data_IF_055317694322
#
_entry.id   IF_055317694322
#
_cell.length_a   1.000
_cell.length_b   1.000
_cell.length_c   1.000
_cell.angle_alpha   90.00
_cell.angle_beta   90.00
_cell.angle_gamma   90.00
#
_symmetry.space_group_name_H-M   'P 1'
#
loop_
_entity.id
_entity.type
_entity.pdbx_description
1 polymer ?
#
# COMPACT_ATOMS: atom_id res chain seq x y z
N UNK A 1 15.96 3.18 22.42
CA UNK A 1 16.46 3.11 21.18
C UNK A 1 17.98 3.21 21.15
N UNK A 2 18.48 4.18 22.08
CA UNK A 2 19.87 4.57 22.00
C UNK A 2 20.81 3.04 22.39
N UNK A 3 19.99 2.21 23.43
CA UNK A 3 20.90 0.61 23.68
C UNK A 3 20.88 -0.34 22.42
N UNK A 4 20.20 -0.17 21.20
CA UNK A 4 19.83 -0.84 20.38
C UNK A 4 21.25 0.13 19.30
N UNK A 5 20.95 1.28 19.10
CA UNK A 5 21.70 1.88 18.12
C UNK A 5 23.59 1.10 18.41
N UNK A 6 23.74 1.60 19.43
CA UNK A 6 25.14 1.08 20.43
C UNK A 6 25.42 -0.08 20.31
N UNK A 7 24.45 -0.73 20.43
CA UNK A 7 24.22 -2.76 20.18
C UNK A 7 24.84 -2.93 18.57
N UNK A 8 24.42 -2.07 17.65
CA UNK A 8 24.36 -2.33 16.33
C UNK A 8 25.65 -1.34 15.75
N UNK A 9 25.97 -0.57 16.51
CA UNK A 9 27.65 0.05 16.43
C UNK A 9 28.86 -0.53 16.63
N UNK A 10 28.26 -1.48 17.96
CA UNK A 10 29.67 -2.14 18.30
C UNK A 10 29.80 -3.39 17.74
N UNK A 11 28.73 -4.25 17.20
CA UNK A 11 28.85 -5.03 15.72
C UNK A 11 29.14 -5.08 14.87
N UNK A 12 29.18 -3.73 14.46
CA UNK A 12 29.84 -3.30 13.05
C UNK A 12 31.05 -3.19 13.08
N UNK A 13 31.69 -2.86 14.13
CA UNK A 13 33.00 -2.92 15.00
C UNK A 13 34.02 -3.83 14.68
N UNK A 14 33.52 -4.96 15.07
CA UNK A 14 33.71 -6.67 15.13
C UNK A 14 33.31 -7.47 14.03
N UNK A 15 32.37 -7.30 12.96
CA UNK A 15 31.86 -7.64 12.16
C UNK A 15 33.06 -7.33 10.54
N UNK A 16 33.28 -8.46 10.16
CA UNK A 16 33.75 -7.78 8.73
C UNK A 16 33.10 -7.39 7.82
N UNK A 17 33.05 -6.13 7.28
CA UNK A 17 32.17 -5.33 6.28
C UNK A 17 31.72 -5.72 5.30
N UNK A 18 31.84 -7.23 4.57
CA UNK A 18 31.86 -8.04 3.68
C UNK A 18 30.56 -9.27 3.94
N UNK A 19 30.61 -8.82 5.30
CA UNK A 19 29.34 -10.09 5.83
C UNK A 19 28.08 -9.54 5.44
N UNK A 20 27.05 -10.64 5.56
CA UNK A 20 25.96 -10.28 5.15
C UNK A 20 25.18 -9.33 6.83
N UNK A 21 25.55 -9.64 7.69
CA UNK A 21 25.54 -9.34 8.79
C UNK A 21 25.36 -7.59 9.02
N UNK A 22 27.16 -7.60 8.40
CA UNK A 22 27.76 -6.42 8.34
C UNK A 22 26.50 -5.52 7.83
N UNK A 23 26.45 -5.84 6.52
CA UNK A 23 26.11 -4.94 5.43
C UNK A 23 24.14 -4.88 6.01
N UNK A 24 23.52 -5.84 6.33
CA UNK A 24 22.53 -5.66 7.05
C UNK A 24 22.40 -4.65 8.05
N UNK A 25 22.83 -4.51 9.32
CA UNK A 25 23.25 -3.63 10.16
C UNK A 25 23.63 -2.53 9.83
N UNK A 26 24.35 -2.46 8.76
CA UNK A 26 25.14 -0.71 8.30
C UNK A 26 23.68 -0.39 7.30
N UNK A 27 23.43 -0.97 6.50
CA UNK A 27 21.88 -0.46 6.27
C UNK A 27 20.52 -0.26 6.78
N UNK A 28 20.84 -0.50 7.93
CA UNK A 28 19.60 -0.21 8.80
C UNK A 28 19.91 1.07 10.03
N UNK A 29 21.40 0.95 10.40
CA UNK A 29 21.98 2.08 11.13
C UNK A 29 22.21 3.19 9.68
N UNK A 30 21.92 3.55 8.82
CA UNK A 30 22.06 4.25 7.97
C UNK A 30 20.69 5.04 8.02
N UNK A 31 19.31 4.16 8.13
CA UNK A 31 17.99 4.60 7.47
C UNK A 31 17.47 4.17 9.55
N UNK A 32 18.31 5.33 10.20
CA UNK A 32 17.74 5.40 11.61
C UNK A 32 16.72 5.48 12.26
N UNK A 33 16.42 7.12 11.56
CA UNK A 33 15.31 7.89 11.31
C UNK A 33 14.18 7.05 10.98
N UNK A 34 14.01 6.49 10.24
CA UNK A 34 12.96 5.97 9.23
C UNK A 34 12.94 4.89 10.19
N UNK A 35 14.01 3.78 10.51
CA UNK A 35 13.33 2.72 11.11
C UNK A 35 13.31 3.15 12.38
N UNK A 36 13.29 4.00 13.05
CA UNK A 36 12.45 4.67 14.51
C UNK A 36 11.32 5.08 14.61
N UNK A 37 10.88 5.87 13.28
CA UNK A 37 9.66 6.79 13.13
C UNK A 37 8.75 6.30 13.84
N UNK A 38 8.39 4.74 14.21
CA UNK A 38 6.83 4.39 14.41
C UNK A 38 6.97 4.87 16.12
N UNK A 39 8.34 5.25 16.76
CA UNK A 39 8.28 5.44 18.54
C UNK A 39 7.46 7.39 18.26
N UNK A 40 7.96 7.80 17.26
CA UNK A 40 7.22 9.44 17.07
C UNK A 40 5.76 9.45 16.85
N UNK A 41 5.27 8.72 16.19
CA UNK A 41 4.08 8.70 15.25
C UNK A 41 3.58 7.53 15.19
N UNK A 42 2.49 7.61 16.39
CA UNK A 42 1.37 6.35 16.85
C UNK A 42 0.77 5.97 16.01
N UNK A 43 0.41 6.20 14.80
CA UNK A 43 0.11 5.84 13.53
C UNK A 43 0.57 5.09 12.62
N UNK A 44 1.87 4.98 12.77
CA UNK A 44 3.01 4.51 12.20
C UNK A 44 2.94 3.18 12.85
N UNK A 45 3.11 1.63 11.74
CA UNK A 45 3.84 0.60 12.22
C UNK A 45 4.95 0.38 12.46
N UNK A 46 6.16 -0.19 13.26
CA UNK A 46 7.22 -0.91 12.93
C UNK A 46 7.36 -1.14 11.93
N UNK A 47 6.99 -1.42 11.18
CA UNK A 47 7.45 -2.11 9.45
C UNK A 47 6.60 -1.77 8.92
N UNK A 48 6.84 -2.27 7.34
CA UNK A 48 6.02 -1.70 6.23
C UNK A 48 5.38 -3.40 5.55
N UNK A 49 5.11 -4.09 6.20
CA UNK A 49 4.73 -5.55 6.06
C UNK A 49 3.18 -5.33 5.58
N UNK A 50 2.54 -4.33 5.46
CA UNK A 50 1.00 -3.97 5.13
C UNK A 50 1.38 -3.56 3.57
N UNK A 51 2.06 -2.26 3.32
CA UNK A 51 2.33 -2.18 2.10
C UNK A 51 3.03 -3.21 1.36
N UNK A 52 4.28 -3.67 1.90
CA UNK A 52 4.93 -5.15 1.14
C UNK A 52 3.93 -5.73 0.52
N UNK A 53 2.74 -6.32 1.03
CA UNK A 53 1.63 -7.18 0.98
C UNK A 53 0.69 -6.90 0.00
N UNK A 54 0.44 -5.31 0.34
CA UNK A 54 -0.24 -4.33 -1.09
C UNK A 54 0.58 -5.05 -2.10
N UNK A 55 1.49 -4.98 -2.66
CA UNK A 55 2.35 -4.38 -3.68
C UNK A 55 2.59 -5.96 -4.18
N UNK A 56 2.58 -6.74 -3.78
CA UNK A 56 2.74 -8.47 -3.95
C UNK A 56 2.24 -9.15 -4.51
N UNK A 57 0.82 -8.64 -5.12
CA UNK A 57 0.00 -9.07 -6.62
C UNK A 57 0.75 -8.38 -7.63
N UNK A 58 1.17 -6.85 -7.10
CA UNK A 58 2.22 -6.53 -8.37
C UNK A 58 2.81 -6.89 -8.99
N UNK A 59 4.41 -6.99 -7.94
CA UNK A 59 5.33 -7.86 -7.93
C UNK A 59 5.68 -9.09 -8.53
N UNK A 60 4.09 -10.05 -8.24
CA UNK A 60 4.32 -11.14 -9.17
C UNK A 60 3.74 -11.36 -10.61
N UNK A 61 2.75 -9.96 -10.97
CA UNK A 61 2.16 -10.07 -11.92
C UNK A 61 3.50 -9.44 -13.00
N UNK A 62 4.59 -8.69 -12.38
CA UNK A 62 5.38 -8.12 -13.29
C UNK A 62 6.32 -9.35 -13.79
N UNK A 63 5.94 -10.36 -12.74
CA UNK A 63 7.18 -11.74 -13.21
C UNK A 63 6.47 -12.38 -14.86
N UNK A 64 5.08 -12.42 -14.55
CA UNK A 64 4.06 -13.02 -15.74
C UNK A 64 3.63 -11.91 -16.77
N UNK A 65 3.87 -10.76 -16.76
CA UNK A 65 3.55 -9.81 -17.87
C UNK A 65 5.06 -9.60 -18.31
N UNK A 66 5.15 -10.23 -19.51
CA UNK A 66 6.73 -9.61 -20.38
C UNK A 66 6.51 -7.61 -20.75
N UNK A 67 5.33 -7.33 -20.73
CA UNK A 67 5.24 -5.72 -20.75
C UNK A 67 4.34 -4.94 -20.37
N UNK A 68 4.33 -3.89 -20.12
CA UNK A 68 3.10 -2.63 -19.42
C UNK A 68 2.70 -2.31 -20.77
N UNK A 69 2.80 -2.48 -22.12
CA UNK A 69 2.41 -1.70 -23.44
C UNK A 69 2.64 -0.71 -23.69
N UNK A 70 2.97 0.24 -22.71
CA UNK A 70 3.72 1.70 -22.67
C UNK A 70 3.46 2.20 -21.31
N UNK A 71 4.52 3.32 -21.16
CA UNK A 71 4.62 4.04 -19.88
C UNK A 71 3.22 4.57 -19.29
N UNK A 72 2.19 5.43 -20.02
CA UNK A 72 0.92 5.17 -20.28
C UNK A 72 0.10 4.34 -19.38
N UNK A 73 0.06 3.16 -20.28
CA UNK A 73 -0.65 2.04 -19.80
C UNK A 73 0.12 1.68 -18.62
N UNK A 74 1.08 1.77 -18.04
CA UNK A 74 1.82 1.50 -16.29
C UNK A 74 1.23 1.80 -15.29
N UNK A 75 1.15 3.68 -15.67
CA UNK A 75 0.40 4.78 -15.29
C UNK A 75 -1.29 4.54 -14.98
N UNK A 76 -1.96 4.12 -15.63
CA UNK A 76 -3.21 3.76 -15.65
C UNK A 76 -3.95 2.47 -14.48
N UNK A 77 -2.83 1.70 -14.71
CA UNK A 77 -2.46 0.03 -14.17
C UNK A 77 -2.44 0.46 -12.36
N UNK A 78 -1.82 1.49 -12.39
CA UNK A 78 -0.63 1.89 -11.40
C UNK A 78 -2.01 2.86 -10.44
N UNK A 79 -2.66 3.39 -11.46
CA UNK A 79 -4.19 4.07 -10.72
C UNK A 79 -4.82 2.87 -10.07
N UNK A 80 -5.55 2.36 -10.49
CA UNK A 80 -6.57 1.17 -10.51
C UNK A 80 -6.24 0.67 -9.49
N UNK A 81 -4.93 -0.08 -9.22
CA UNK A 81 -4.73 -1.23 -7.98
C UNK A 81 -4.52 -0.39 -7.19
N UNK A 82 -4.62 1.20 -6.97
CA UNK A 82 -4.15 2.31 -5.62
C UNK A 82 -5.55 2.25 -5.34
N UNK A 83 -6.85 2.37 -6.18
CA UNK A 83 -7.99 2.25 -6.02
C UNK A 83 -8.28 0.78 -5.32
N UNK A 84 -8.12 -0.12 -6.00
CA UNK A 84 -8.28 -1.62 -4.95
C UNK A 84 -7.75 -1.98 -3.67
N UNK A 85 -6.42 -1.20 -3.69
CA UNK A 85 -5.85 -1.97 -2.69
C UNK A 85 -6.43 -0.31 -1.44
N UNK A 86 -7.04 0.73 -1.72
CA UNK A 86 -7.32 1.18 -0.72
C UNK A 86 -8.76 0.91 -0.24
N UNK A 87 -9.89 0.36 -1.12
CA UNK A 87 -11.01 -0.57 -0.90
C UNK A 87 -10.84 -1.62 0.04
N UNK A 88 -9.74 -2.40 -0.44
CA UNK A 88 -9.50 -3.16 0.47
C UNK A 88 -8.96 -3.28 1.81
N UNK A 89 -8.12 -2.04 2.02
CA UNK A 89 -7.55 -1.41 3.30
C UNK A 89 -8.97 -1.11 4.19
N UNK A 90 -10.29 -0.40 3.20
CA UNK A 90 -11.42 -0.39 4.21
C UNK A 90 -12.28 -1.27 4.16
N UNK A 91 -12.00 -2.46 4.02
CA UNK A 91 -12.77 -3.62 4.09
C UNK A 91 -14.13 -3.34 3.57
N UNK A 92 -13.68 -2.85 2.27
CA UNK A 92 -14.93 -2.78 0.78
C UNK A 92 -14.53 -3.38 -0.44
N UNK A 93 -15.38 -4.53 -0.41
CA UNK A 93 -15.48 -5.13 -2.10
C UNK A 93 -14.82 -4.36 -3.27
N UNK A 94 -13.65 -4.76 -3.41
CA UNK A 94 -13.47 -3.59 -4.86
C UNK A 94 -14.24 -3.84 -5.92
N UNK A 95 -14.85 -5.22 -6.34
CA UNK A 95 -15.93 -4.79 -7.78
C UNK A 95 -17.13 -4.55 -7.56
N UNK A 96 -17.78 -4.59 -6.42
CA UNK A 96 -18.50 -3.73 -6.15
C UNK A 96 -18.53 -2.52 -6.05
N UNK A 97 -17.53 -1.93 -5.41
CA UNK A 97 -17.02 -0.27 -5.09
C UNK A 97 -17.19 0.25 -6.48
N UNK A 98 -15.75 -0.50 -7.36
CA UNK A 98 -15.67 0.55 -8.95
C UNK A 98 -17.10 0.35 -9.32
N UNK A 99 -17.72 -0.53 -9.68
CA UNK A 99 -18.90 -0.83 -10.49
C UNK A 99 -19.84 0.18 -10.24
N UNK A 100 -20.25 0.03 -9.07
CA UNK A 100 -20.99 1.03 -8.02
C UNK A 100 -20.50 3.00 -8.67
N UNK A 101 -19.49 2.70 -7.81
CA UNK A 101 -18.87 4.49 -8.55
C UNK A 101 -18.99 4.86 -10.00
N UNK A 102 -18.10 4.08 -10.56
CA UNK A 102 -18.21 4.23 -12.33
C UNK A 102 -19.57 4.36 -12.66
N UNK A 103 -20.46 3.72 -12.05
CA UNK A 103 -22.14 3.95 -12.97
C UNK A 103 -22.73 5.56 -12.03
N UNK A 104 -22.44 5.53 -10.97
CA UNK A 104 -22.06 6.64 -10.11
C UNK A 104 -22.00 8.16 -11.47
N UNK A 105 -20.36 7.87 -11.56
CA UNK A 105 -20.31 8.94 -12.30
C UNK A 105 -20.50 8.92 -13.80
N UNK A 106 -20.84 7.72 -14.45
CA UNK A 106 -21.45 7.87 -15.54
C UNK A 106 -22.74 8.70 -15.79
N UNK A 107 -23.57 8.51 -14.56
CA UNK A 107 -25.20 8.79 -14.71
C UNK A 107 -24.75 10.61 -14.45
N UNK A 108 -23.55 11.23 -13.80
CA UNK A 108 -23.37 12.53 -13.79
C UNK A 108 -23.63 13.13 -12.46
N UNK A 109 -22.91 12.19 -11.09
CA UNK A 109 -22.58 12.23 -10.01
C UNK A 109 -22.27 13.60 -9.60
N UNK A 110 -22.22 14.74 -8.79
CA UNK A 110 -21.87 15.74 -8.40
C UNK A 110 -20.40 16.10 -8.35
N UNK A 111 -19.75 16.52 -8.94
CA UNK A 111 -18.05 16.82 -8.61
C UNK A 111 -18.32 17.11 -6.74
N UNK A 112 -18.93 17.77 -6.58
CA UNK A 112 -18.81 18.18 -5.23
C UNK A 112 -19.80 17.26 -4.33
N UNK A 113 -19.83 16.38 -4.37
CA UNK A 113 -20.11 15.31 -4.02
C UNK A 113 -19.07 13.85 -3.99
N UNK A 114 -18.06 14.02 -4.51
CA UNK A 114 -16.99 12.86 -4.58
C UNK A 114 -16.38 12.31 -3.25
N UNK A 115 -16.73 13.34 -2.37
CA UNK A 115 -16.41 12.44 -0.72
C UNK A 115 -17.28 11.52 -0.48
N UNK A 116 -18.13 11.87 -0.79
CA UNK A 116 -19.32 10.22 -0.74
C UNK A 116 -18.77 8.81 -1.68
N UNK A 117 -18.32 9.06 -2.46
CA UNK A 117 -18.12 8.14 -3.02
C UNK A 117 -17.04 7.77 -2.53
N UNK A 118 -15.92 8.37 -1.64
CA UNK A 118 -14.70 7.56 -1.25
C UNK A 118 -14.90 6.09 -0.33
N UNK A 119 -13.91 5.12 -0.59
CA UNK A 119 -13.72 4.14 0.00
C UNK A 119 -14.34 3.92 1.46
N UNK A 120 -13.52 4.68 2.76
CA UNK A 120 -14.12 5.19 3.84
C UNK A 120 -15.28 5.57 3.98
N UNK A 121 -16.32 6.60 3.13
CA UNK A 121 -17.77 6.65 3.25
C UNK A 121 -18.56 6.17 2.37
N UNK A 122 -17.91 5.30 1.30
CA UNK A 122 -18.91 4.57 0.46
C UNK A 122 -20.28 3.23 1.31
N UNK A 123 -21.20 3.38 0.64
CA UNK A 123 -22.20 3.06 1.20
C UNK A 123 -22.89 1.83 0.41
N UNK A 124 -22.90 0.79 0.39
CA UNK A 124 -23.17 -0.58 -0.35
C UNK A 124 -24.73 -0.31 -0.73
N UNK A 125 -25.12 0.46 -1.05
CA UNK A 125 -27.06 0.39 -1.71
C UNK A 125 -27.11 -1.40 -2.36
N UNK A 126 -27.64 -2.11 -1.11
CA UNK A 126 -28.21 -3.53 -0.90
C UNK A 126 -29.23 -3.13 -1.93
N UNK A 127 -29.94 -2.26 -2.19
CA UNK A 127 -31.39 -2.29 -2.72
C UNK A 127 -31.65 -2.77 -4.07
N UNK A 128 -30.50 -3.34 -4.83
CA UNK A 128 -30.96 -3.99 -6.23
C UNK A 128 -30.94 -5.42 -6.66
N UNK A 129 -30.21 -6.13 -5.58
CA UNK A 129 -30.21 -7.74 -5.39
C UNK A 129 -31.26 -7.99 -5.32
N UNK A 130 -32.00 -7.26 -4.41
CA UNK A 130 -33.57 -8.22 -3.99
C UNK A 130 -34.79 -8.04 -4.92
N UNK A 131 -34.53 -7.28 -6.37
CA UNK A 131 -35.29 -6.66 -6.97
C UNK A 131 -34.95 -7.59 -8.09
N UNK A 132 -34.63 -8.54 -8.33
CA UNK A 132 -33.50 -9.89 -9.56
C UNK A 132 -33.32 -11.20 -9.54
N UNK A 133 -34.81 -11.37 -7.91
CA UNK A 133 -34.87 -12.94 -7.17
C UNK A 133 -36.30 -12.99 -7.03
#
# INVERSE_FOLDING_TARGET
MDALRGAIDDALSRLSPKSAMAKALAYGRKRWDALTRYIDEGIAEIDNNIAERAIRAIAIGRKNWLFAGSKAGGERAAAIYSVIETAKLNGVEPQAYIADVIEKIASGWPASRWDELMPWNWQHDQQQIAQAA
#
